data_IF_544551741863
#
_entry.id   IF_544551741863
#
_cell.length_a   1.000
_cell.length_b   1.000
_cell.length_c   1.000
_cell.angle_alpha   90.00
_cell.angle_beta   90.00
_cell.angle_gamma   90.00
#
_symmetry.space_group_name_H-M   'P 1'
#
loop_
_entity.id
_entity.type
_entity.pdbx_description
1 polymer ?
#
# COMPACT_ATOMS: atom_id res chain seq x y z
N UNK A 1 -8.08 -0.17 -36.15
CA UNK A 1 -7.98 -0.98 -34.95
C UNK A 1 -7.13 0.14 -33.74
N UNK A 2 -8.01 0.09 -32.44
CA UNK A 2 -7.42 0.78 -31.50
C UNK A 2 -6.65 0.01 -30.68
N UNK A 3 -5.24 0.80 -30.90
CA UNK A 3 -4.24 -0.28 -30.09
C UNK A 3 -4.62 -0.35 -28.55
N UNK A 4 -4.45 -1.74 -28.40
CA UNK A 4 -4.77 -2.76 -26.89
C UNK A 4 -3.38 -2.00 -25.99
N UNK A 5 -2.39 -1.96 -26.94
CA UNK A 5 -1.26 -1.61 -26.11
C UNK A 5 -0.02 -0.84 -26.47
N UNK A 6 0.55 -0.03 -25.57
CA UNK A 6 2.01 1.23 -26.20
C UNK A 6 3.01 0.88 -25.72
N UNK A 7 4.15 1.17 -26.41
CA UNK A 7 5.72 0.88 -26.13
C UNK A 7 5.54 2.09 -25.04
N UNK A 8 6.58 2.24 -24.67
CA UNK A 8 7.17 3.63 -23.97
C UNK A 8 7.69 4.28 -24.49
N UNK A 9 8.76 4.48 -25.74
CA UNK A 9 8.68 4.68 -26.80
C UNK A 9 7.40 5.71 -27.65
N UNK A 10 6.29 4.90 -27.83
CA UNK A 10 4.89 5.75 -28.01
C UNK A 10 4.35 6.45 -27.27
N UNK A 11 4.81 6.11 -25.92
CA UNK A 11 3.54 6.79 -24.92
C UNK A 11 5.01 8.10 -24.65
N UNK A 12 6.17 8.48 -24.67
CA UNK A 12 7.08 9.58 -24.56
C UNK A 12 6.80 10.33 -25.87
N UNK A 13 6.75 9.68 -27.12
CA UNK A 13 6.31 10.57 -27.77
C UNK A 13 4.79 11.49 -28.04
N UNK A 14 3.82 10.72 -27.59
CA UNK A 14 2.47 10.94 -27.57
C UNK A 14 2.17 12.20 -26.34
N UNK A 15 3.00 11.94 -25.10
CA UNK A 15 2.78 13.02 -24.15
C UNK A 15 4.07 13.98 -24.51
N UNK A 16 5.03 13.79 -24.83
CA UNK A 16 5.88 14.79 -25.05
C UNK A 16 6.72 14.54 -24.35
N UNK A 17 7.01 13.66 -23.27
CA UNK A 17 8.04 13.60 -22.18
C UNK A 17 9.39 12.58 -22.27
N UNK A 18 10.40 12.62 -21.47
CA UNK A 18 11.28 12.24 -21.63
C UNK A 18 11.21 10.67 -20.80
N UNK A 19 12.15 9.75 -21.69
CA UNK A 19 12.43 8.08 -21.13
C UNK A 19 12.27 8.19 -19.47
N UNK A 20 13.03 9.16 -18.90
CA UNK A 20 13.54 9.31 -17.46
C UNK A 20 12.04 9.53 -16.88
N UNK A 21 11.29 10.39 -17.43
CA UNK A 21 10.14 10.92 -16.98
C UNK A 21 8.49 9.90 -16.50
N UNK A 22 8.94 8.87 -17.61
CA UNK A 22 7.85 7.83 -17.65
C UNK A 22 8.72 6.43 -16.77
N UNK A 23 9.84 6.72 -16.82
CA UNK A 23 10.00 5.38 -15.49
C UNK A 23 10.03 5.66 -14.10
N UNK A 24 9.92 7.58 -13.96
CA UNK A 24 9.62 7.63 -12.51
C UNK A 24 8.23 7.80 -12.31
N UNK A 25 7.56 7.86 -13.70
CA UNK A 25 5.86 7.26 -13.77
C UNK A 25 5.81 5.48 -13.13
N UNK A 26 6.64 4.93 -13.51
CA UNK A 26 6.64 3.66 -13.26
C UNK A 26 6.79 3.37 -12.08
N UNK A 27 7.96 4.02 -11.22
CA UNK A 27 8.59 4.04 -9.80
C UNK A 27 7.56 4.28 -8.83
N UNK A 28 6.94 5.64 -8.85
CA UNK A 28 6.18 6.01 -8.10
C UNK A 28 4.66 5.67 -8.26
N UNK A 29 4.22 4.63 -9.21
CA UNK A 29 2.95 4.03 -9.61
C UNK A 29 1.81 4.72 -10.42
N UNK A 30 2.58 5.72 -10.61
CA UNK A 30 0.96 6.55 -11.62
C UNK A 30 1.16 5.64 -12.79
N UNK A 31 2.01 4.95 -13.26
CA UNK A 31 2.03 4.06 -14.49
C UNK A 31 2.30 2.30 -14.40
N UNK A 32 1.43 2.11 -14.94
CA UNK A 32 1.92 0.39 -14.85
C UNK A 32 2.48 -0.42 -16.35
N UNK A 33 3.44 -1.00 -15.79
CA UNK A 33 3.87 -2.11 -16.98
C UNK A 33 2.84 -3.01 -16.79
N UNK A 34 2.82 -3.80 -18.01
CA UNK A 34 1.91 -5.16 -18.17
C UNK A 34 3.27 -5.66 -17.77
N UNK A 35 3.36 -6.75 -17.34
CA UNK A 35 4.24 -7.86 -16.65
C UNK A 35 4.25 -9.06 -17.88
N UNK A 36 3.33 -9.50 -18.29
CA UNK A 36 3.58 -9.91 -19.52
C UNK A 36 4.25 -10.48 -20.60
N UNK A 37 5.17 -8.92 -21.16
CA UNK A 37 6.03 -8.66 -21.41
C UNK A 37 7.81 -7.96 -20.69
N UNK A 38 8.30 -8.89 -21.84
CA UNK A 38 9.90 -8.14 -21.37
C UNK A 38 10.39 -6.75 -21.44
N UNK A 39 9.69 -6.46 -22.81
CA UNK A 39 9.55 -5.19 -23.08
C UNK A 39 8.81 -4.24 -22.29
N UNK A 40 9.19 -2.62 -22.47
CA UNK A 40 7.95 -1.65 -21.18
C UNK A 40 6.87 -1.60 -22.35
N UNK A 41 5.78 -2.06 -21.86
CA UNK A 41 4.68 -2.16 -23.01
C UNK A 41 3.16 -1.77 -21.55
N UNK A 42 2.43 -0.63 -21.97
CA UNK A 42 1.31 -0.02 -20.93
C UNK A 42 -0.23 -0.29 -21.65
N UNK A 43 -0.97 -1.00 -21.32
CA UNK A 43 -2.40 -0.64 -21.69
C UNK A 43 -3.20 0.56 -22.25
N UNK A 44 -3.39 0.47 -23.12
CA UNK A 44 -4.09 2.06 -23.29
C UNK A 44 -5.28 2.39 -22.81
N UNK A 45 -5.71 1.52 -22.50
CA UNK A 45 -7.31 1.65 -21.42
C UNK A 45 -6.74 2.71 -20.44
N UNK A 46 -5.38 2.37 -19.90
CA UNK A 46 -4.91 2.85 -18.49
C UNK A 46 -4.14 4.44 -18.87
N UNK A 47 -3.92 4.32 -20.02
CA UNK A 47 -3.49 5.61 -20.67
C UNK A 47 -4.55 6.59 -21.11
N UNK A 48 -5.74 6.13 -21.34
CA UNK A 48 -6.67 7.00 -21.46
C UNK A 48 -7.20 7.08 -20.44
N UNK A 49 -7.64 6.26 -19.21
CA UNK A 49 -7.81 6.49 -18.13
C UNK A 49 -7.30 7.91 -17.19
N UNK A 50 -5.79 7.53 -17.56
CA UNK A 50 -4.73 8.89 -17.07
C UNK A 50 -5.12 10.18 -17.86
N UNK A 51 -5.51 10.20 -19.18
CA UNK A 51 -5.74 11.25 -19.93
C UNK A 51 -7.17 12.14 -19.64
N UNK A 52 -7.70 10.51 -19.32
CA UNK A 52 -9.55 11.29 -18.96
C UNK A 52 -9.43 12.28 -18.10
N UNK A 53 -9.93 13.28 -17.83
CA UNK A 53 -10.30 14.05 -16.60
C UNK A 53 -11.25 13.70 -15.54
N UNK A 54 -11.51 12.58 -15.52
CA UNK A 54 -12.05 11.99 -14.53
C UNK A 54 -11.88 11.58 -13.19
N UNK A 55 -12.02 12.45 -12.56
CA UNK A 55 -11.60 12.52 -11.15
C UNK A 55 -10.34 12.44 -11.00
N UNK A 56 -9.09 13.61 -10.19
CA UNK A 56 -8.03 13.91 -10.45
C UNK A 56 -7.82 12.95 -9.23
N UNK A 57 -6.90 12.03 -9.09
CA UNK A 57 -7.04 11.36 -7.82
C UNK A 57 -6.40 12.48 -6.84
N UNK A 58 -7.22 12.52 -5.47
CA UNK A 58 -7.09 13.70 -4.44
C UNK A 58 -5.97 13.50 -4.14
N UNK A 59 -4.63 12.61 -4.46
CA UNK A 59 -3.58 12.15 -3.60
C UNK A 59 -2.25 11.87 -4.73
N UNK A 60 -1.49 13.16 -4.83
CA UNK A 60 -0.35 12.57 -5.08
C UNK A 60 0.31 11.64 -5.12
N UNK A 61 1.15 10.71 -6.06
CA UNK A 61 1.43 9.53 -6.02
C UNK A 61 2.69 9.33 -4.38
N UNK A 62 3.52 10.58 -4.39
CA UNK A 62 4.27 10.53 -3.27
C UNK A 62 3.49 10.78 -1.87
N UNK A 63 1.83 11.38 -2.05
CA UNK A 63 1.42 11.27 -0.79
C UNK A 63 0.37 9.76 -0.97
N UNK A 64 -0.02 9.17 -1.55
CA UNK A 64 0.22 7.96 -1.85
C UNK A 64 1.08 6.87 -0.66
N UNK A 65 1.99 7.32 -1.33
CA UNK A 65 3.39 6.07 -0.90
C UNK A 65 3.39 6.27 0.82
N UNK A 66 3.79 7.99 1.30
CA UNK A 66 3.81 8.51 2.40
C UNK A 66 2.35 7.80 3.06
N UNK A 67 1.21 7.86 2.94
CA UNK A 67 -0.06 6.89 3.43
C UNK A 67 0.04 5.75 3.42
N UNK A 68 0.82 4.98 2.61
CA UNK A 68 0.56 3.59 2.60
C UNK A 68 2.00 3.29 3.87
N UNK A 69 3.10 3.98 3.92
CA UNK A 69 3.85 4.15 4.93
C UNK A 69 3.48 3.97 6.40
N UNK A 70 2.74 5.14 6.45
CA UNK A 70 2.20 5.30 7.49
C UNK A 70 0.78 4.44 8.11
N UNK A 71 -0.07 3.91 7.12
CA UNK A 71 -0.93 2.72 7.11
C UNK A 71 0.38 1.76 7.60
N UNK A 72 1.25 1.11 7.30
CA UNK A 72 2.32 -0.12 7.70
C UNK A 72 2.73 0.64 9.16
N UNK A 73 3.60 1.57 9.22
CA UNK A 73 3.78 1.63 10.43
C UNK A 73 2.91 1.20 11.70
N UNK A 74 1.17 2.31 11.24
CA UNK A 74 0.32 1.79 12.05
C UNK A 74 -0.22 0.54 12.46
N UNK A 75 0.14 0.01 11.61
CA UNK A 75 -0.44 -1.45 11.48
C UNK A 75 0.31 -2.48 12.49
N UNK A 76 1.77 -2.10 12.67
CA UNK A 76 2.97 -2.67 13.08
C UNK A 76 2.81 -2.53 15.06
N UNK A 77 2.41 -1.00 14.71
CA UNK A 77 2.03 -0.76 16.17
C UNK A 77 1.03 -1.18 16.93
N UNK A 78 -0.05 -1.59 16.61
CA UNK A 78 -0.81 -2.07 16.67
C UNK A 78 -0.81 -3.64 17.32
N UNK A 79 -0.59 -4.47 16.45
CA UNK A 79 0.57 -5.55 16.32
C UNK A 79 1.42 -5.90 17.54
N UNK A 80 1.93 -4.99 17.89
CA UNK A 80 2.61 -4.81 19.12
C UNK A 80 2.15 -4.76 20.40
N UNK A 81 1.09 -3.64 20.68
CA UNK A 81 0.17 -3.06 21.49
C UNK A 81 -0.49 -4.16 21.89
N UNK A 82 -0.62 -5.03 20.64
CA UNK A 82 -1.94 -6.32 20.85
C UNK A 82 -1.05 -7.39 21.60
N UNK A 83 0.14 -7.61 21.10
CA UNK A 83 1.25 -8.70 21.99
C UNK A 83 1.62 -7.81 23.35
N UNK A 84 1.62 -6.68 23.54
CA UNK A 84 1.48 -6.86 24.87
C UNK A 84 0.56 -6.77 26.08
N UNK A 85 -0.68 -6.21 25.39
CA UNK A 85 -2.17 -6.30 25.82
C UNK A 85 -1.68 -7.79 26.53
N UNK A 86 -2.13 -8.74 25.30
CA UNK A 86 -2.16 -10.40 26.20
C UNK A 86 -1.10 -11.04 27.16
N UNK A 87 0.18 -9.59 26.39
CA UNK A 87 0.95 -10.90 28.14
C UNK A 87 0.59 -10.12 29.29
N UNK A 88 0.01 -8.77 29.51
CA UNK A 88 -0.63 -8.65 30.78
C UNK A 88 -1.68 -9.17 31.00
N UNK A 89 -2.71 -9.21 30.05
CA UNK A 89 -3.87 -10.21 30.20
C UNK A 89 -3.80 -11.71 30.80
N UNK A 90 -2.87 -12.21 30.94
CA UNK A 90 -2.10 -13.58 31.10
C UNK A 90 -1.67 -13.02 32.76
N UNK A 91 -1.27 -12.02 33.30
CA UNK A 91 -0.15 -12.34 34.12
C UNK A 91 -1.51 -11.74 35.15
N UNK A 92 -2.36 -10.97 34.58
CA UNK A 92 -3.44 -11.09 35.35
C UNK A 92 -4.55 -11.93 35.48
N UNK A 93 -5.05 -12.63 34.70
CA UNK A 93 -5.76 -13.83 35.09
C UNK A 93 -4.59 -15.26 35.88
N UNK A 94 -3.86 -14.78 36.30
CA UNK A 94 -2.96 -15.90 36.90
C UNK A 94 -3.15 -14.97 38.15
N UNK A 95 -2.73 -13.21 38.08
CA UNK A 95 -2.95 -13.31 39.66
C UNK A 95 -4.03 -13.31 40.28
N UNK A 96 -5.10 -12.82 39.55
CA UNK A 96 -6.49 -13.23 39.86
C UNK A 96 -7.26 -14.70 40.33
N UNK A 97 -6.66 -15.80 39.73
CA UNK A 97 -6.36 -17.36 40.24
C UNK A 97 -5.39 -16.85 41.59
N UNK A 98 -4.78 -16.54 41.89
CA UNK A 98 -3.71 -17.03 43.03
C UNK A 98 -4.51 -16.14 43.86
N UNK A 99 -5.23 -15.13 44.30
CA UNK A 99 -6.08 -14.61 45.06
C UNK A 99 -7.53 -14.93 45.62
N UNK A 100 -7.93 -15.80 44.01
CA UNK A 100 -8.57 -16.79 45.04
C UNK A 100 -8.80 -17.74 45.43
N UNK A 101 -7.48 -18.52 45.27
CA UNK A 101 -6.66 -19.61 46.61
C UNK A 101 -6.76 -18.79 47.82
N UNK A 102 -6.19 -18.08 47.96
CA UNK A 102 -5.98 -17.41 49.25
C UNK A 102 -6.84 -16.96 49.51
N UNK A 103 -8.28 -16.11 48.97
CA UNK A 103 -9.55 -16.22 49.78
C UNK A 103 -10.28 -17.30 50.01
N UNK A 104 -9.73 -18.94 49.42
CA UNK A 104 -10.60 -19.94 50.03
C UNK A 104 -9.90 -20.33 51.20
N UNK A 105 -8.71 -20.26 51.32
CA UNK A 105 -7.55 -20.71 52.53
C UNK A 105 -7.96 -20.07 53.73
N UNK A 106 -8.20 -18.89 53.77
CA UNK A 106 -8.90 -18.06 54.70
C UNK A 106 -10.29 -18.02 55.26
N UNK A 107 -10.91 -18.45 54.35
CA UNK A 107 -12.38 -18.90 54.98
C UNK A 107 -12.19 -20.68 55.47
#
# INVERSE_FOLDING_TARGET
MEKTLITRKGLCERWGLSYNTICNYESNGTLTRNPNFESPMYYMEEIIKIESLSEPNPLSPMERRSLENKVRDLKRMVDLLQEQLTKYTMINTESVSLLSIVQKCIK
#
